data_IF_299189419911
#
_entry.id   IF_299189419911
#
_cell.length_a   1.000
_cell.length_b   1.000
_cell.length_c   1.000
_cell.angle_alpha   90.00
_cell.angle_beta   90.00
_cell.angle_gamma   90.00
#
_symmetry.space_group_name_H-M   'P 1'
#
loop_
_entity.id
_entity.type
_entity.pdbx_description
1 polymer ?
#
# COMPACT_ATOMS: atom_id res chain seq x y z
N UNK A 1 18.90 8.83 14.93
CA UNK A 1 19.86 8.69 13.92
C UNK A 1 19.16 9.15 12.61
N UNK A 2 19.85 10.55 11.91
CA UNK A 2 19.11 11.08 10.94
C UNK A 2 19.31 10.19 9.86
N UNK A 3 18.38 9.53 9.05
CA UNK A 3 17.91 8.35 8.20
C UNK A 3 18.04 9.44 6.91
N UNK A 4 18.55 8.82 5.84
CA UNK A 4 18.45 9.33 4.63
C UNK A 4 17.40 8.58 3.42
N UNK A 5 16.19 9.44 3.73
CA UNK A 5 15.01 8.57 3.42
C UNK A 5 15.13 8.84 1.34
N UNK A 6 14.71 8.00 1.22
CA UNK A 6 14.36 8.10 -0.31
C UNK A 6 12.63 7.26 -0.65
N UNK A 7 11.84 8.49 -0.70
CA UNK A 7 10.26 8.27 -0.86
C UNK A 7 10.62 8.63 -2.56
N UNK A 8 9.75 7.50 -3.02
CA UNK A 8 9.44 7.42 -4.33
C UNK A 8 7.90 7.39 -4.99
N UNK A 9 7.16 8.14 -5.17
CA UNK A 9 6.03 8.15 -5.30
C UNK A 9 5.56 8.23 -7.16
N UNK A 10 4.46 7.44 -7.20
CA UNK A 10 3.50 7.86 -8.81
C UNK A 10 2.39 7.99 -8.76
N UNK A 11 1.67 8.57 -9.13
CA UNK A 11 0.01 9.35 -9.36
C UNK A 11 -0.74 10.01 -8.44
N UNK A 12 -0.19 11.32 -8.56
CA UNK A 12 -0.82 12.28 -8.21
C UNK A 12 -1.19 12.62 -6.58
N UNK A 13 -0.91 13.69 -5.90
CA UNK A 13 -1.42 14.48 -4.67
C UNK A 13 -1.35 14.12 -3.20
N UNK A 14 -0.19 13.82 -3.04
CA UNK A 14 0.12 13.68 -1.39
C UNK A 14 1.12 14.15 -1.27
N UNK A 15 1.71 14.90 -0.71
CA UNK A 15 2.78 15.05 0.15
C UNK A 15 2.91 14.68 1.57
N UNK A 16 3.73 13.81 1.52
CA UNK A 16 3.95 13.12 2.63
C UNK A 16 5.37 13.35 3.05
N UNK A 17 5.23 14.56 4.47
CA UNK A 17 6.23 14.85 5.25
C UNK A 17 6.30 15.31 6.22
N UNK A 18 6.82 14.73 7.59
CA UNK A 18 7.53 15.61 8.86
C UNK A 18 9.03 14.88 8.87
N UNK A 19 9.95 15.41 9.33
CA UNK A 19 10.61 16.58 10.12
C UNK A 19 11.87 15.85 10.48
N UNK A 20 12.29 14.54 10.45
CA UNK A 20 13.49 13.48 10.96
C UNK A 20 14.49 13.10 10.00
N UNK A 21 13.98 13.16 8.53
CA UNK A 21 14.72 12.68 7.74
C UNK A 21 15.04 13.48 6.93
N UNK A 22 16.53 13.24 6.10
CA UNK A 22 16.81 13.90 4.78
C UNK A 22 15.78 13.00 3.75
N UNK A 23 14.82 13.71 2.98
CA UNK A 23 13.76 13.34 2.28
C UNK A 23 14.01 13.44 0.94
N UNK A 24 14.26 12.88 0.23
CA UNK A 24 14.67 12.84 -1.54
C UNK A 24 13.40 12.76 -1.93
N UNK A 25 12.36 13.50 -2.75
CA UNK A 25 10.77 12.87 -3.25
C UNK A 25 11.33 12.87 -4.74
N UNK A 26 11.43 11.66 -5.20
CA UNK A 26 11.38 11.34 -7.03
C UNK A 26 9.69 11.13 -7.36
N UNK A 27 9.72 11.95 -8.49
CA UNK A 27 8.52 11.46 -9.17
C UNK A 27 8.40 10.98 -10.23
N UNK A 28 7.98 9.40 -10.30
CA UNK A 28 8.26 8.15 -11.19
C UNK A 28 7.41 7.91 -11.62
N UNK A 29 6.93 7.26 -12.81
CA UNK A 29 5.87 6.80 -13.15
C UNK A 29 6.69 5.20 -13.14
N UNK A 30 5.59 4.44 -12.87
CA UNK A 30 5.92 2.92 -12.36
C UNK A 30 5.66 1.71 -13.39
N UNK A 31 5.34 1.84 -14.33
CA UNK A 31 4.47 1.36 -16.12
C UNK A 31 6.22 1.68 -16.89
N UNK A 32 6.84 2.67 -16.62
CA UNK A 32 7.62 2.91 -17.90
C UNK A 32 9.24 2.46 -17.19
N UNK A 33 9.92 1.32 -17.61
CA UNK A 33 11.18 0.57 -17.13
C UNK A 33 12.18 1.17 -17.06
N UNK A 34 12.26 2.60 -18.12
CA UNK A 34 13.83 2.71 -18.19
C UNK A 34 13.68 4.33 -17.45
N UNK A 35 12.64 4.97 -17.27
CA UNK A 35 12.38 6.29 -16.38
C UNK A 35 13.12 5.78 -14.49
N UNK A 36 12.86 4.98 -14.31
CA UNK A 36 13.17 3.87 -13.12
C UNK A 36 14.44 4.37 -12.74
N UNK A 37 15.16 3.79 -13.49
CA UNK A 37 17.05 3.64 -13.65
C UNK A 37 17.59 4.71 -13.51
N UNK A 38 16.92 5.66 -14.99
CA UNK A 38 17.48 6.63 -15.04
C UNK A 38 17.64 7.90 -13.48
N UNK A 39 16.30 7.73 -13.22
CA UNK A 39 15.92 8.58 -11.92
C UNK A 39 16.74 8.48 -10.72
N UNK A 40 16.92 7.02 -10.52
CA UNK A 40 17.36 6.73 -9.38
C UNK A 40 19.40 7.11 -9.87
N UNK A 41 19.19 7.15 -10.93
CA UNK A 41 20.95 7.13 -11.06
C UNK A 41 20.42 8.95 -11.25
N UNK A 42 20.27 9.94 -11.79
CA UNK A 42 19.85 11.34 -11.24
C UNK A 42 20.07 11.90 -9.94
N UNK A 43 19.55 10.90 -9.23
CA UNK A 43 19.03 11.21 -7.44
C UNK A 43 20.91 11.10 -6.66
N UNK A 44 21.31 9.71 -7.32
CA UNK A 44 22.20 9.58 -6.65
C UNK A 44 23.58 10.62 -6.82
N UNK A 45 23.53 11.14 -8.39
CA UNK A 45 24.48 12.43 -9.03
C UNK A 45 24.22 13.56 -8.43
N UNK A 46 22.69 13.88 -8.28
CA UNK A 46 22.64 15.49 -7.87
C UNK A 46 22.61 15.60 -6.56
N UNK A 47 22.42 14.56 -5.70
CA UNK A 47 22.34 14.45 -4.27
C UNK A 47 23.55 13.66 -3.50
N UNK A 48 24.58 13.57 -4.34
CA UNK A 48 25.52 12.66 -4.17
C UNK A 48 24.99 11.70 -2.95
N UNK A 49 24.33 10.67 -3.10
CA UNK A 49 23.65 9.69 -2.29
C UNK A 49 24.50 8.33 -2.73
N UNK A 50 25.36 8.00 -1.61
CA UNK A 50 25.85 6.76 -1.37
C UNK A 50 25.31 5.72 -0.83
N UNK A 51 24.11 5.99 -0.11
CA UNK A 51 23.50 4.71 0.38
C UNK A 51 21.62 4.81 0.56
N UNK A 52 20.77 4.53 0.68
CA UNK A 52 19.24 4.44 0.77
C UNK A 52 18.94 4.05 2.18
N UNK A 53 18.64 4.34 3.05
CA UNK A 53 18.29 3.43 4.25
C UNK A 53 17.07 3.58 3.95
N UNK A 54 15.76 3.32 3.68
CA UNK A 54 14.57 3.60 3.45
C UNK A 54 14.13 3.64 2.10
N UNK A 55 13.56 3.02 1.38
CA UNK A 55 12.60 2.96 0.11
C UNK A 55 11.06 2.60 0.45
N UNK A 56 10.57 3.59 0.36
CA UNK A 56 9.05 3.18 -0.21
C UNK A 56 8.21 3.39 -0.85
N UNK A 57 7.89 2.25 -1.83
CA UNK A 57 7.09 1.61 -3.02
C UNK A 57 5.86 2.23 -2.59
N UNK A 58 4.75 3.60 -2.69
CA UNK A 58 3.89 4.04 -2.94
C UNK A 58 3.11 3.77 -3.92
N UNK A 59 3.77 3.86 -4.93
CA UNK A 59 3.09 4.19 -6.35
C UNK A 59 1.73 2.90 -6.77
N UNK A 60 0.36 3.66 -6.71
CA UNK A 60 -0.37 2.43 -7.18
C UNK A 60 -1.74 2.70 -8.11
N UNK A 61 -2.33 2.29 -8.73
CA UNK A 61 -3.37 2.20 -9.02
C UNK A 61 -4.60 2.00 -8.74
N UNK A 62 -5.61 1.88 -8.89
CA UNK A 62 -7.49 1.33 -8.86
C UNK A 62 -7.96 1.66 -9.77
N UNK A 63 -8.09 1.76 -11.13
CA UNK A 63 -8.82 1.98 -12.37
C UNK A 63 -10.23 1.70 -12.42
N UNK A 64 -9.75 -0.11 -12.69
CA UNK A 64 -11.24 -0.82 -12.84
C UNK A 64 -12.23 -1.14 -10.95
N UNK A 65 -13.54 -0.83 -11.21
CA UNK A 65 -14.60 -0.80 -10.38
C UNK A 65 -15.55 -1.33 -11.00
N UNK A 66 -15.70 -2.29 -10.25
CA UNK A 66 -16.91 -3.32 -11.06
C UNK A 66 -16.92 -5.01 -11.17
N UNK A 67 -18.12 -5.68 -11.26
CA UNK A 67 -17.94 -7.15 -10.88
C UNK A 67 -16.94 -7.84 -12.06
N UNK A 68 -16.16 -8.84 -11.69
CA UNK A 68 -15.37 -9.64 -12.07
C UNK A 68 -15.42 -9.83 -13.31
N UNK A 69 -16.86 -10.43 -13.68
CA UNK A 69 -17.50 -10.52 -15.20
C UNK A 69 -17.47 -9.51 -16.29
N UNK A 70 -17.20 -8.14 -15.64
CA UNK A 70 -17.53 -7.21 -16.40
C UNK A 70 -15.70 -6.41 -16.68
N UNK A 71 -14.72 -6.99 -16.21
CA UNK A 71 -13.28 -6.40 -16.08
C UNK A 71 -12.85 -7.45 -17.42
N UNK A 72 -12.09 -6.54 -18.11
CA UNK A 72 -11.12 -6.65 -19.31
C UNK A 72 -9.81 -7.09 -18.63
N UNK A 73 -9.19 -7.86 -19.52
CA UNK A 73 -7.79 -8.30 -19.49
C UNK A 73 -6.73 -7.04 -19.58
N UNK A 74 -7.36 -5.55 -20.10
CA UNK A 74 -6.29 -4.67 -20.14
C UNK A 74 -6.17 -4.04 -18.23
N UNK A 75 -7.82 -4.25 -18.00
CA UNK A 75 -7.42 -3.91 -16.89
C UNK A 75 -6.68 -4.31 -15.30
N UNK A 76 -6.73 -5.86 -15.89
CA UNK A 76 -5.75 -6.49 -14.89
C UNK A 76 -4.20 -6.27 -15.51
N UNK A 77 -3.94 -5.89 -16.53
CA UNK A 77 -2.52 -6.18 -16.83
C UNK A 77 -1.69 -4.96 -16.38
N UNK A 78 -2.81 -3.13 -16.44
CA UNK A 78 -2.19 -2.25 -16.00
C UNK A 78 -1.96 -2.23 -14.39
N UNK A 79 -2.93 -2.69 -13.78
CA UNK A 79 -2.79 -2.87 -12.44
C UNK A 79 -1.36 -3.68 -11.91
N UNK A 80 -1.53 -4.82 -12.81
CA UNK A 80 0.20 -5.79 -12.38
C UNK A 80 1.65 -4.54 -12.75
N UNK A 81 1.20 -4.28 -13.84
CA UNK A 81 2.11 -3.27 -14.46
C UNK A 81 2.85 -2.15 -13.27
N UNK A 82 2.30 -1.49 -12.77
CA UNK A 82 2.12 -0.31 -12.01
C UNK A 82 2.21 -1.03 -10.35
N UNK A 83 1.41 -1.75 -9.86
CA UNK A 83 1.56 -2.19 -8.53
C UNK A 83 1.88 -3.44 -8.31
N UNK A 84 2.33 -4.15 -9.03
CA UNK A 84 3.27 -5.15 -9.01
C UNK A 84 4.87 -5.10 -9.81
N UNK A 85 4.83 -4.83 -10.80
CA UNK A 85 6.34 -4.94 -11.83
C UNK A 85 7.16 -4.07 -11.41
N UNK A 86 6.18 -2.60 -10.82
CA UNK A 86 6.65 -1.48 -10.30
C UNK A 86 7.36 -1.47 -9.07
N UNK A 87 7.19 -1.92 -7.99
CA UNK A 87 7.76 -2.42 -6.86
C UNK A 87 9.09 -3.47 -7.56
N UNK A 88 9.30 -3.97 -8.05
CA UNK A 88 10.32 -4.93 -8.44
C UNK A 88 11.19 -4.30 -9.27
N UNK A 89 10.78 -3.40 -9.91
CA UNK A 89 11.77 -2.53 -10.88
C UNK A 89 12.39 -1.36 -10.26
N UNK A 90 11.72 -0.75 -9.00
CA UNK A 90 12.46 0.20 -8.27
C UNK A 90 12.88 -0.58 -7.18
N UNK A 91 13.25 -1.65 -6.60
CA UNK A 91 13.64 -2.61 -6.06
C UNK A 91 15.30 -2.92 -6.55
N UNK A 92 15.28 -3.29 -8.16
CA UNK A 92 16.17 -3.33 -8.84
C UNK A 92 17.33 -2.31 -9.20
N UNK A 93 16.37 -1.25 -9.11
CA UNK A 93 17.20 0.14 -9.59
C UNK A 93 17.44 0.34 -8.04
N UNK A 94 17.14 0.32 -6.78
CA UNK A 94 17.94 0.85 -5.55
C UNK A 94 18.48 -0.25 -4.56
N UNK A 95 18.70 -1.23 -5.50
CA UNK A 95 19.49 -2.58 -4.83
C UNK A 95 21.02 -2.20 -3.99
N UNK A 96 21.70 -1.56 -4.82
CA UNK A 96 23.00 -0.89 -4.33
C UNK A 96 23.04 -0.44 -3.29
N UNK A 97 22.60 0.92 -3.86
CA UNK A 97 21.87 1.64 -2.30
C UNK A 97 21.69 1.36 -1.36
N UNK A 98 20.68 0.41 -1.38
CA UNK A 98 20.05 -0.05 0.21
C UNK A 98 21.18 -0.92 0.65
N UNK A 99 21.71 -2.01 -0.78
CA UNK A 99 23.26 -2.55 0.21
C UNK A 99 24.29 -2.05 0.85
N UNK A 100 24.56 -0.63 0.60
CA UNK A 100 25.44 0.23 1.34
C UNK A 100 25.23 0.55 2.24
N UNK A 101 23.43 0.56 2.69
CA UNK A 101 23.34 1.23 4.16
C UNK A 101 23.09 0.31 5.35
N UNK A 102 23.64 -0.06 6.17
CA UNK A 102 23.61 -0.55 7.52
C UNK A 102 22.75 -0.47 7.78
N UNK A 103 21.36 -0.15 7.87
CA UNK A 103 19.81 -0.44 8.49
C UNK A 103 18.92 -0.87 7.15
N UNK A 104 19.46 -0.95 5.92
CA UNK A 104 18.47 -0.83 4.70
C UNK A 104 16.55 -1.19 5.07
N UNK A 105 15.98 -0.36 4.48
CA UNK A 105 14.17 -1.08 4.65
C UNK A 105 13.78 -0.63 3.22
N UNK A 106 12.93 -1.99 2.83
CA UNK A 106 11.84 -1.87 1.88
C UNK A 106 10.84 -1.85 2.29
N UNK A 107 10.28 -0.60 2.42
CA UNK A 107 8.55 -0.47 2.39
C UNK A 107 7.62 -0.23 1.33
N UNK A 108 6.56 -1.62 1.04
CA UNK A 108 5.40 -1.81 0.21
C UNK A 108 4.05 -0.84 0.83
N UNK A 109 3.82 -0.26 -0.01
CA UNK A 109 1.98 0.39 0.39
C UNK A 109 1.50 -0.60 -0.17
N UNK A 110 0.77 -1.42 0.65
CA UNK A 110 -0.89 -2.39 0.24
C UNK A 110 -1.60 -2.47 0.44
N UNK A 111 -2.63 -2.69 0.49
CA UNK A 111 -3.73 -3.00 1.28
C UNK A 111 -4.51 -4.14 1.79
N UNK A 112 -5.80 -3.65 2.84
CA UNK A 112 -6.49 -4.90 3.48
C UNK A 112 -6.74 -5.65 2.05
N UNK A 113 -7.46 -5.04 0.84
CA UNK A 113 -7.38 -5.90 -0.05
C UNK A 113 -6.66 -7.22 -0.97
N UNK A 114 -5.84 -6.90 0.15
CA UNK A 114 -4.47 -7.81 -0.61
C UNK A 114 -4.62 -8.97 -0.14
N UNK A 115 -5.84 -9.30 1.48
CA UNK A 115 -6.09 -10.17 1.89
C UNK A 115 -7.22 -11.72 1.62
N UNK A 116 -6.22 -12.58 1.05
CA UNK A 116 -7.60 -13.63 0.77
C UNK A 116 -8.18 -14.18 1.30
N UNK A 117 -7.81 -13.98 2.95
CA UNK A 117 -8.66 -14.27 3.92
C UNK A 117 -9.62 -13.32 4.84
N UNK A 118 -9.17 -12.30 4.16
CA UNK A 118 -10.14 -10.94 4.02
C UNK A 118 -11.02 -10.69 3.17
N UNK A 119 -11.39 -11.43 2.22
CA UNK A 119 -12.12 -11.20 0.96
C UNK A 119 -13.37 -11.46 1.31
N UNK A 120 -13.85 -12.36 2.10
CA UNK A 120 -15.63 -12.62 2.63
C UNK A 120 -15.57 -11.69 3.61
N UNK A 121 -15.03 -10.40 3.85
CA UNK A 121 -15.68 -9.02 4.68
C UNK A 121 -15.16 -7.83 3.99
N UNK A 122 -14.98 -8.04 2.73
CA UNK A 122 -14.91 -6.48 1.87
C UNK A 122 -16.07 -6.79 0.79
N UNK A 123 -16.88 -6.47 0.79
CA UNK A 123 -17.68 -5.99 -0.40
C UNK A 123 -17.27 -4.97 -1.50
N UNK A 124 -16.14 -5.05 -1.68
CA UNK A 124 -15.48 -3.86 -2.79
C UNK A 124 -15.35 -4.89 -4.20
N UNK A 125 -15.43 -4.49 -5.16
CA UNK A 125 -15.43 -4.84 -6.58
C UNK A 125 -14.08 -4.25 -7.33
N UNK A 126 -13.14 -4.74 -6.72
CA UNK A 126 -11.83 -4.27 -7.18
C UNK A 126 -10.69 -5.02 -7.67
N UNK A 127 -11.50 -6.25 -7.94
CA UNK A 127 -10.54 -7.38 -8.54
C UNK A 127 -9.33 -7.30 -8.46
N UNK A 128 -8.69 -6.52 -9.73
CA UNK A 128 -7.67 -6.48 -10.78
C UNK A 128 -6.78 -5.89 -9.06
N UNK A 129 -6.94 -4.68 -9.02
CA UNK A 129 -5.94 -3.80 -7.84
C UNK A 129 -5.74 -4.96 -6.98
N UNK A 130 -6.85 -6.20 -6.19
CA UNK A 130 -6.66 -6.76 -4.77
C UNK A 130 -5.35 -7.76 -5.27
N UNK A 131 -5.82 -8.50 -6.95
CA UNK A 131 -4.86 -8.94 -7.18
C UNK A 131 -3.32 -9.09 -7.43
N UNK A 132 -3.19 -7.71 -7.43
CA UNK A 132 -1.94 -6.94 -7.81
C UNK A 132 -1.20 -6.90 -6.58
N UNK A 133 -1.90 -5.93 -5.25
CA UNK A 133 -1.72 -6.09 -4.67
C UNK A 133 -1.13 -7.28 -3.57
N UNK A 134 -1.75 -8.33 -4.13
CA UNK A 134 -1.50 -9.55 -3.31
C UNK A 134 -0.55 -10.03 -3.86
N UNK A 135 0.24 -9.98 -5.25
CA UNK A 135 1.08 -10.47 -5.83
C UNK A 135 2.14 -9.92 -5.16
N UNK A 136 2.00 -8.17 -5.11
CA UNK A 136 3.19 -7.49 -4.57
C UNK A 136 3.34 -7.79 -2.88
N UNK A 137 2.66 -8.26 -1.76
CA UNK A 137 2.82 -8.70 -1.07
C UNK A 137 3.65 -10.47 -1.23
N UNK A 138 3.60 -10.99 -1.86
CA UNK A 138 4.35 -12.30 -2.13
C UNK A 138 5.76 -11.47 -2.45
N UNK A 139 5.53 -10.91 -3.70
CA UNK A 139 7.24 -10.51 -4.21
C UNK A 139 7.89 -9.72 -3.12
N UNK A 140 7.09 -8.86 -2.04
CA UNK A 140 8.21 -8.18 -0.80
C UNK A 140 8.42 -9.04 0.12
N UNK A 141 7.79 -10.05 0.35
CA UNK A 141 8.26 -10.89 1.07
C UNK A 141 9.28 -12.12 0.68
N UNK A 142 9.52 -12.23 -0.66
CA UNK A 142 10.30 -12.97 -1.67
C UNK A 142 11.79 -11.90 -1.27
N UNK A 143 11.62 -10.90 -1.64
CA UNK A 143 12.69 -10.06 -1.74
C UNK A 143 13.17 -10.12 0.03
N UNK A 144 12.92 -10.08 0.77
CA UNK A 144 12.59 -10.10 2.05
C UNK A 144 13.84 -11.50 2.44
N UNK A 145 13.52 -12.60 2.33
CA UNK A 145 13.70 -13.82 2.30
C UNK A 145 15.30 -13.90 1.39
N UNK A 146 15.11 -13.44 0.58
CA UNK A 146 16.45 -13.16 -0.63
C UNK A 146 17.54 -12.65 0.12
N UNK A 147 17.25 -11.38 0.87
CA UNK A 147 18.31 -10.64 1.01
C UNK A 147 18.89 -10.24 2.39
N UNK A 148 19.76 -10.95 2.93
CA UNK A 148 20.18 -11.07 4.18
C UNK A 148 20.54 -9.50 4.66
N UNK A 149 20.23 -9.27 5.96
CA UNK A 149 20.30 -7.90 5.71
C UNK A 149 19.56 -6.84 5.96
N UNK A 150 18.42 -6.77 5.08
CA UNK A 150 17.26 -6.17 4.44
C UNK A 150 16.19 -6.60 4.84
N UNK A 151 15.43 -5.57 5.68
CA UNK A 151 13.94 -5.34 6.01
C UNK A 151 13.23 -5.22 5.09
N UNK A 152 12.37 -6.24 4.82
CA UNK A 152 11.28 -5.60 3.34
C UNK A 152 10.06 -6.23 3.73
N UNK A 153 8.78 -5.54 3.83
CA UNK A 153 7.31 -5.59 4.00
C UNK A 153 6.62 -4.64 3.37
N UNK A 154 5.09 -4.92 3.82
CA UNK A 154 4.03 -4.09 3.24
C UNK A 154 3.34 -3.80 4.35
N UNK A 155 2.94 -2.44 4.07
CA UNK A 155 1.69 -1.62 5.17
C UNK A 155 0.95 -1.37 4.79
N UNK A 156 -0.64 -1.39 5.17
CA UNK A 156 -1.68 -1.05 4.90
C UNK A 156 -1.98 0.33 5.11
N UNK A 157 -2.38 1.25 4.43
CA UNK A 157 -2.24 2.68 4.83
C UNK A 157 -3.55 3.50 5.19
N UNK A 158 -4.22 2.21 5.63
CA UNK A 158 -5.97 2.46 5.84
C UNK A 158 -7.02 2.59 4.31
N UNK A 159 -7.81 3.53 4.40
CA UNK A 159 -8.72 3.75 3.99
C UNK A 159 -8.51 5.18 4.19
N UNK A 160 -7.99 5.61 3.11
CA UNK A 160 -6.86 7.64 3.40
C UNK A 160 -7.88 8.09 2.27
N UNK A 161 -7.92 9.23 2.50
CA UNK A 161 -9.05 10.21 2.21
C UNK A 161 -7.88 10.81 0.75
N UNK A 162 -7.09 10.15 -0.03
CA UNK A 162 -6.71 10.37 -1.47
C UNK A 162 -7.55 10.15 -2.36
N UNK A 163 -7.54 10.53 -3.40
CA UNK A 163 -8.27 10.58 -4.77
C UNK A 163 -9.17 9.53 -5.65
N UNK A 164 -7.88 8.36 -4.92
CA UNK A 164 -8.17 7.16 -4.99
C UNK A 164 -9.58 6.90 -4.00
N UNK A 165 -9.36 6.98 -2.38
CA UNK A 165 -10.00 6.75 -1.51
C UNK A 165 -11.30 7.26 -1.17
N UNK A 166 -11.34 8.15 -1.64
CA UNK A 166 -12.69 9.10 -1.97
C UNK A 166 -13.24 8.56 -3.01
N UNK A 167 -12.66 8.48 -4.34
CA UNK A 167 -13.45 7.52 -5.13
C UNK A 167 -14.43 6.10 -4.75
N UNK A 168 -13.34 5.49 -4.18
CA UNK A 168 -13.77 4.25 -3.40
C UNK A 168 -15.25 4.70 -2.53
N UNK A 169 -14.67 5.63 -1.35
CA UNK A 169 -15.77 5.95 -0.19
C UNK A 169 -16.79 6.21 -1.07
N UNK A 170 -17.20 7.14 -1.91
CA UNK A 170 -18.27 7.71 -2.41
C UNK A 170 -19.05 6.27 -3.32
N UNK A 171 -18.17 5.38 -4.47
CA UNK A 171 -18.45 4.12 -4.59
C UNK A 171 -19.32 3.29 -3.56
N UNK A 172 -18.93 3.43 -2.26
CA UNK A 172 -19.75 2.41 -1.11
C UNK A 172 -20.58 3.46 -0.29
N UNK A 173 -20.45 4.67 -1.18
CA UNK A 173 -22.26 5.65 -0.20
C UNK A 173 -21.76 6.15 0.86
N UNK A 174 -20.32 6.49 0.73
CA UNK A 174 -19.31 7.37 2.06
C UNK A 174 -19.05 8.75 1.30
N UNK A 175 -19.26 9.71 1.58
CA UNK A 175 -19.25 11.05 1.45
C UNK A 175 -17.04 11.68 0.95
N UNK A 176 -16.65 10.80 1.88
CA UNK A 176 -15.25 10.98 1.81
C UNK A 176 -14.91 9.46 2.44
N UNK A 177 -13.49 9.17 2.22
CA UNK A 177 -12.40 7.80 3.24
C UNK A 177 -12.61 8.42 4.99
N UNK A 178 -12.31 7.22 5.17
CA UNK A 178 -12.77 7.39 6.72
C UNK A 178 -11.10 8.31 7.72
N UNK A 179 -10.27 7.91 7.12
CA UNK A 179 -8.87 8.23 7.58
C UNK A 179 -8.71 9.33 6.95
N UNK A 180 -7.85 10.13 8.04
CA UNK A 180 -7.08 11.35 7.22
C UNK A 180 -5.57 10.90 6.66
N UNK A 181 -5.15 11.83 5.86
CA UNK A 181 -3.83 11.66 4.73
C UNK A 181 -2.65 11.63 6.29
N UNK A 182 -3.06 12.48 7.41
CA UNK A 182 -1.79 12.53 8.53
C UNK A 182 -1.98 11.51 8.97
N UNK A 183 -2.91 11.19 9.68
CA UNK A 183 -3.33 9.72 10.66
C UNK A 183 -2.73 8.49 9.92
N UNK A 184 -3.11 8.54 8.52
CA UNK A 184 -2.68 7.07 7.93
C UNK A 184 -0.50 7.33 7.85
N UNK A 185 -0.24 9.01 7.71
CA UNK A 185 1.37 8.89 7.55
C UNK A 185 1.94 8.66 8.88
N UNK A 186 1.23 8.82 10.07
CA UNK A 186 1.81 8.97 11.26
C UNK A 186 1.92 7.19 11.68
N UNK A 187 0.71 6.64 11.34
CA UNK A 187 0.28 4.92 11.65
C UNK A 187 1.74 4.63 10.81
N UNK A 188 2.07 5.03 9.38
CA UNK A 188 3.15 4.21 8.10
C UNK A 188 4.26 4.33 9.37
N UNK A 189 4.84 5.80 9.61
CA UNK A 189 5.79 6.01 10.53
C UNK A 189 6.10 5.25 11.53
N UNK A 190 5.13 5.18 12.46
CA UNK A 190 5.27 4.42 13.64
C UNK A 190 5.45 2.86 13.31
N UNK A 191 4.96 2.05 12.52
CA UNK A 191 5.33 0.66 11.66
C UNK A 191 7.08 0.69 11.64
N UNK A 192 7.79 1.90 10.33
CA UNK A 192 8.83 1.77 9.93
C UNK A 192 9.77 2.12 10.71
N UNK A 193 9.53 2.32 12.49
CA UNK A 193 10.17 2.64 13.17
C UNK A 193 10.08 1.54 14.48
N UNK A 194 9.19 1.11 14.04
CA UNK A 194 9.15 -0.03 15.69
C UNK A 194 9.48 -1.44 14.84
N UNK A 195 9.73 -1.43 13.69
CA UNK A 195 10.20 -3.24 12.96
C UNK A 195 11.41 -3.49 12.99
N UNK A 196 12.76 -2.94 13.83
CA UNK A 196 13.73 -3.28 14.26
C UNK A 196 13.71 -4.52 15.63
N UNK A 197 12.50 -4.51 16.14
CA UNK A 197 12.11 -5.04 17.30
C UNK A 197 11.34 -6.26 16.84
N UNK A 198 10.53 -5.90 16.03
CA UNK A 198 9.19 -7.35 15.63
C UNK A 198 9.80 -8.50 15.09
N UNK A 199 11.02 -8.43 14.24
CA UNK A 199 12.00 -9.02 13.45
C UNK A 199 13.15 -9.76 14.26
N UNK A 200 13.41 -8.70 15.51
CA UNK A 200 14.79 -9.53 16.22
C UNK A 200 13.94 -10.49 17.34
N UNK A 201 12.50 -10.56 17.09
CA UNK A 201 11.79 -10.94 18.12
C UNK A 201 11.20 -12.50 17.37
N UNK A 202 11.31 -12.48 15.61
CA UNK A 202 11.38 -13.93 15.14
C UNK A 202 9.59 -14.00 15.00
N UNK A 203 9.04 -13.19 14.70
CA UNK A 203 7.52 -12.38 15.17
C UNK A 203 7.70 -12.61 13.29
N UNK A 204 7.97 -13.64 12.51
CA UNK A 204 7.96 -13.74 11.40
C UNK A 204 6.28 -13.68 10.59
N UNK A 205 6.44 -12.64 9.50
CA UNK A 205 5.35 -13.09 8.84
C UNK A 205 3.33 -13.31 9.18
N UNK A 206 3.25 -12.42 10.67
CA UNK A 206 1.65 -13.36 11.07
C UNK A 206 0.82 -12.17 11.36
N UNK A 207 1.29 -10.71 10.97
CA UNK A 207 0.61 -9.49 10.92
C UNK A 207 -0.53 -8.75 9.90
N UNK A 208 -0.36 -9.45 8.63
CA UNK A 208 -0.86 -9.37 7.80
C UNK A 208 -2.23 -10.26 6.46
N UNK A 209 -1.36 -11.48 6.18
CA UNK A 209 -1.64 -11.83 5.26
C UNK A 209 -2.42 -13.70 5.48
N UNK A 210 -2.59 -13.84 6.86
CA UNK A 210 -3.66 -15.75 7.32
C UNK A 210 -3.87 -15.64 8.26
N UNK A 211 -4.27 -14.66 9.44
CA UNK A 211 -4.69 -14.46 10.61
C UNK A 211 -5.29 -13.33 10.12
N UNK A 212 -6.80 -13.61 10.08
CA UNK A 212 -7.84 -12.20 10.29
C UNK A 212 -8.24 -11.15 11.33
N UNK A 213 -7.11 -11.32 12.10
CA UNK A 213 -7.35 -10.20 13.21
C UNK A 213 -6.58 -8.61 13.09
N UNK A 214 -7.92 -7.54 13.22
CA UNK A 214 -7.62 -6.29 12.91
C UNK A 214 -6.40 -5.71 13.97
N UNK A 215 -5.36 -4.86 13.37
CA UNK A 215 -4.65 -3.99 14.18
C UNK A 215 -5.41 -2.69 13.72
N UNK A 216 -6.74 -2.09 14.24
CA UNK A 216 -7.00 -0.83 14.29
C UNK A 216 -6.50 -0.22 14.63
N UNK A 217 -5.89 1.12 13.37
CA UNK A 217 -5.11 2.30 14.54
C UNK A 217 -6.21 2.94 15.78
N UNK A 218 -5.66 2.91 17.06
CA UNK A 218 -6.62 3.25 17.97
C UNK A 218 -7.10 4.73 17.96
N UNK A 219 -9.01 4.48 17.73
CA UNK A 219 -9.83 5.01 17.66
C UNK A 219 -9.93 6.05 18.81
N UNK A 220 -9.63 7.16 19.28
CA UNK A 220 -9.82 7.83 20.52
C UNK A 220 -11.21 7.61 20.99
N UNK A 221 -11.55 7.01 22.13
CA UNK A 221 -12.89 6.72 22.80
C UNK A 221 -13.66 7.54 22.76
N UNK A 222 -14.79 7.28 21.68
CA UNK A 222 -16.09 7.73 21.31
C UNK A 222 -16.55 7.83 22.72
N UNK A 223 -17.38 9.02 23.48
CA UNK A 223 -18.58 8.90 24.66
C UNK A 223 -19.24 8.20 24.65
N UNK A 224 -19.84 7.53 26.07
CA UNK A 224 -20.90 6.42 25.94
C UNK A 224 -22.33 6.81 25.64
N UNK A 225 -22.10 7.45 24.65
CA UNK A 225 -23.76 8.23 24.80
C UNK A 225 -24.46 8.35 23.49
N UNK A 226 -24.28 7.44 22.69
CA UNK A 226 -25.35 7.15 21.54
C UNK A 226 -25.65 5.98 20.95
N UNK A 227 -26.54 4.82 21.44
CA UNK A 227 -26.40 3.71 21.20
C UNK A 227 -27.96 3.93 20.17
N UNK A 228 -27.58 4.44 18.61
CA UNK A 228 -28.43 3.81 17.61
C UNK A 228 -27.94 2.35 17.20
N UNK A 229 -28.66 1.40 17.35
CA UNK A 229 -28.37 0.14 17.16
C UNK A 229 -28.70 -0.45 15.35
N UNK A 230 -27.62 -1.28 14.76
CA UNK A 230 -27.41 -2.00 13.49
C UNK A 230 -28.78 -1.67 12.68
N UNK A 231 -27.88 -0.70 11.04
CA UNK A 231 -28.70 -0.64 10.33
C UNK A 231 -28.18 -2.34 9.07
N UNK A 232 -29.06 -3.05 9.70
CA UNK A 232 -29.14 -4.47 8.49
C UNK A 232 -29.51 -3.48 7.65
N UNK A 233 -28.76 -3.61 5.74
CA UNK A 233 -29.25 -3.06 4.61
C UNK A 233 -30.21 -4.74 3.72
N UNK A 234 -31.26 -4.48 3.50
CA UNK A 234 -32.31 -5.32 2.92
C UNK A 234 -32.15 -5.74 1.50
N UNK A 235 -31.65 -6.71 0.99
CA UNK A 235 -31.48 -7.54 0.29
C UNK A 235 -32.59 -7.32 -0.45
N UNK A 236 -33.48 -6.79 -0.95
CA UNK A 236 -34.39 -6.82 -2.19
C UNK A 236 -34.70 -7.72 -3.00
N UNK A 237 -35.12 -8.98 -3.05
CA UNK A 237 -35.47 -9.76 -3.92
C UNK A 237 -35.83 -9.82 -5.23
N UNK A 238 -35.85 -10.99 -6.29
CA UNK A 238 -35.83 -11.22 -7.54
C UNK A 238 -37.84 -10.48 -7.51
N UNK A 239 -38.02 -10.20 -8.92
CA UNK A 239 -39.95 -10.47 -9.07
C UNK A 239 -39.61 -10.95 -10.41
N UNK A 240 -40.55 -12.26 -10.23
CA UNK A 240 -40.37 -13.75 -11.06
C UNK A 240 -41.66 -13.03 -12.11
N UNK A 241 -40.94 -13.10 -13.16
CA UNK A 241 -42.02 -12.87 -14.38
C UNK A 241 -42.35 -14.25 -14.97
N UNK A 242 -43.87 -14.14 -14.92
CA UNK A 242 -44.23 -15.34 -15.30
C UNK A 242 -44.82 -14.94 -17.04
N UNK A 243 -45.15 -16.11 -18.02
CA UNK A 243 -45.25 -16.20 -18.87
C UNK A 243 -46.81 -16.06 -18.86
N UNK A 244 -47.37 -15.33 -19.83
CA UNK A 244 -48.69 -15.51 -20.52
C UNK A 244 -48.75 -14.71 -21.92
#
# INVERSE_FOLDING_TARGET
MKYRVVLITGANRGKCFALTFELIVVELSLDAPSTITEAISQVEKQHRVDHIDIVIANAGICNHWGPVSEMEDVDMISHLEVNTLGPLRLFRATASLLKASKQPKLVYLSSELASIAGLEKSSSLTTAYGVSKAASNYLIKKIHEENEGLIAFSIDPGFVQSDMGNRGARYGGLPEAPMTINESVEGIIGQVSQEDIFLKLGLHANWLLLAGQRLRVPRRPQNPGNSSDSMEIPCRGRRNGTMS
#
